data_IF_925927632136
#
_entry.id   IF_925927632136
#
_cell.length_a   1.000
_cell.length_b   1.000
_cell.length_c   1.000
_cell.angle_alpha   90.00
_cell.angle_beta   90.00
_cell.angle_gamma   90.00
#
_symmetry.space_group_name_H-M   'P 1'
#
loop_
_entity.id
_entity.type
_entity.pdbx_description
1 polymer ?
#
# COMPACT_ATOMS: atom_id res chain seq x y z
N UNK A 1 17.78 -5.82 17.74
CA UNK A 1 17.39 -4.42 16.82
C UNK A 1 17.41 -4.47 15.33
N UNK A 2 16.63 -3.99 14.46
CA UNK A 2 17.02 -4.45 13.05
C UNK A 2 17.88 -3.52 12.66
N UNK A 3 19.38 -4.03 12.08
CA UNK A 3 20.71 -2.88 11.37
C UNK A 3 19.88 -2.22 10.32
N UNK A 4 18.43 -2.84 9.53
CA UNK A 4 17.90 -2.44 8.55
C UNK A 4 16.79 -2.78 7.87
N UNK A 5 15.95 -1.57 7.51
CA UNK A 5 14.55 -1.69 7.11
C UNK A 5 14.79 -1.84 5.75
N UNK A 6 13.83 -2.85 5.01
CA UNK A 6 13.91 -2.21 4.07
C UNK A 6 12.01 -2.55 3.44
N UNK A 7 11.23 -1.20 3.03
CA UNK A 7 10.27 -0.99 2.90
C UNK A 7 9.62 -1.80 0.88
N UNK A 8 9.22 -2.28 0.98
CA UNK A 8 8.55 -3.15 -0.19
C UNK A 8 6.98 -2.52 -0.33
N UNK A 9 6.83 -1.29 -1.33
CA UNK A 9 5.73 -0.47 -1.20
C UNK A 9 5.22 -1.28 -2.37
N UNK A 10 3.53 -1.65 -2.06
CA UNK A 10 2.36 -2.42 -3.17
C UNK A 10 2.86 -3.77 -3.69
N UNK A 11 4.17 -4.68 -4.10
CA UNK A 11 4.49 -5.13 -4.69
C UNK A 11 3.85 -6.55 -4.46
N UNK A 12 3.61 -7.00 -2.78
CA UNK A 12 3.60 -8.13 -2.65
C UNK A 12 1.87 -8.47 -2.99
N UNK A 13 0.97 -7.22 -2.62
CA UNK A 13 -0.30 -7.47 -2.32
C UNK A 13 -1.35 -7.20 -3.80
N UNK A 14 -1.09 -5.61 -3.79
CA UNK A 14 -1.90 -4.44 -4.75
C UNK A 14 -1.57 -4.89 -6.28
N UNK A 15 -0.38 -4.59 -6.84
CA UNK A 15 0.04 -5.57 -8.16
C UNK A 15 -0.75 -7.22 -8.35
N UNK A 16 -0.44 -7.97 -6.98
CA UNK A 16 -0.76 -9.48 -7.50
C UNK A 16 -2.05 -9.82 -7.24
N UNK A 17 -2.92 -8.64 -6.64
CA UNK A 17 -4.69 -8.49 -6.40
C UNK A 17 -4.77 -8.34 -8.25
N UNK A 18 -4.36 -7.11 -8.28
CA UNK A 18 -4.82 -6.42 -9.54
C UNK A 18 -4.46 -7.34 -11.10
N UNK A 19 -3.25 -8.18 -10.99
CA UNK A 19 -3.40 -9.19 -11.86
C UNK A 19 -4.28 -10.61 -11.90
N UNK A 20 -4.19 -10.96 -10.77
CA UNK A 20 -5.14 -12.24 -10.86
C UNK A 20 -6.46 -11.88 -10.89
N UNK A 21 -6.74 -10.53 -10.21
CA UNK A 21 -8.70 -10.00 -11.10
C UNK A 21 -8.57 -10.15 -12.50
N UNK A 22 -7.56 -10.03 -13.06
CA UNK A 22 -7.82 -9.10 -14.32
C UNK A 22 -7.43 -10.48 -14.99
N UNK A 23 -7.21 -11.52 -14.73
CA UNK A 23 -7.01 -12.97 -15.71
C UNK A 23 -8.10 -13.65 -14.79
N UNK A 24 -9.23 -13.11 -14.39
CA UNK A 24 -10.09 -13.93 -14.04
C UNK A 24 -9.56 -15.04 -12.94
N UNK A 25 -8.70 -14.80 -12.11
CA UNK A 25 -8.33 -16.31 -11.71
C UNK A 25 -8.58 -16.57 -10.36
N UNK A 26 -8.87 -17.48 -9.98
CA UNK A 26 -9.79 -17.71 -8.64
C UNK A 26 -8.84 -17.27 -7.36
N UNK A 27 -9.34 -16.54 -6.61
CA UNK A 27 -8.67 -16.09 -4.78
C UNK A 27 -8.22 -16.99 -4.06
N UNK A 28 -8.29 -18.56 -4.57
CA UNK A 28 -7.59 -19.66 -4.23
C UNK A 28 -5.89 -19.62 -5.06
N UNK A 29 -6.12 -19.27 -6.04
CA UNK A 29 -4.85 -19.24 -6.80
C UNK A 29 -3.77 -18.15 -6.61
N UNK A 30 -4.67 -17.02 -6.28
CA UNK A 30 -3.74 -15.78 -5.19
C UNK A 30 -2.98 -16.41 -4.23
N UNK A 31 -4.11 -17.05 -3.09
CA UNK A 31 -3.60 -17.41 -2.29
C UNK A 31 -2.33 -18.22 -2.08
N UNK A 32 -2.74 -19.05 -3.25
CA UNK A 32 -1.30 -19.91 -3.11
C UNK A 32 -0.26 -19.90 -3.63
N UNK A 33 -0.17 -18.25 -4.48
CA UNK A 33 0.78 -17.80 -5.32
C UNK A 33 1.89 -16.59 -3.81
N UNK A 34 0.91 -16.37 -3.36
CA UNK A 34 1.17 -15.48 -2.01
C UNK A 34 1.65 -16.14 -0.81
N UNK A 35 0.95 -17.66 -0.35
CA UNK A 35 1.46 -18.44 0.96
C UNK A 35 3.09 -18.70 -0.07
N UNK A 36 3.64 -18.89 -1.01
CA UNK A 36 5.36 -19.34 -1.47
C UNK A 36 5.72 -17.94 -1.18
N UNK A 37 5.46 -16.37 -1.57
CA UNK A 37 5.73 -15.67 -0.90
C UNK A 37 6.08 -15.14 0.48
N UNK A 38 5.29 -15.83 1.41
CA UNK A 38 5.54 -16.02 2.38
C UNK A 38 6.42 -17.12 2.84
N UNK A 39 6.63 -17.84 2.48
CA UNK A 39 7.58 -18.99 2.75
C UNK A 39 9.22 -18.40 2.33
N UNK A 40 9.46 -17.51 0.78
CA UNK A 40 10.56 -16.65 1.18
C UNK A 40 10.95 -15.65 1.86
N UNK A 41 9.99 -15.15 2.46
CA UNK A 41 10.19 -14.16 3.03
C UNK A 41 10.23 -14.62 5.16
N UNK A 42 10.23 -15.61 5.24
CA UNK A 42 10.36 -16.27 6.69
C UNK A 42 11.88 -16.28 6.93
N UNK A 43 11.66 -15.49 8.13
CA UNK A 43 12.40 -15.35 8.74
C UNK A 43 13.18 -14.04 8.84
N UNK A 44 12.81 -13.21 7.56
CA UNK A 44 13.17 -11.86 7.17
C UNK A 44 12.84 -11.05 8.60
N UNK A 45 11.87 -11.18 9.36
CA UNK A 45 11.12 -10.46 10.35
C UNK A 45 9.95 -9.57 9.57
N UNK A 46 9.14 -10.22 8.78
CA UNK A 46 8.67 -9.31 7.69
C UNK A 46 7.30 -8.56 8.91
N UNK A 47 6.58 -7.63 8.25
CA UNK A 47 5.61 -6.88 9.30
C UNK A 47 4.97 -5.88 7.83
N UNK A 48 3.69 -6.14 7.84
CA UNK A 48 2.71 -5.33 7.61
C UNK A 48 2.50 -3.92 7.55
N UNK A 49 2.01 -2.81 7.19
CA UNK A 49 0.93 -1.66 7.17
C UNK A 49 0.71 -1.38 6.13
N UNK A 50 -0.98 -1.88 5.86
CA UNK A 50 -1.78 -1.87 5.66
C UNK A 50 -2.77 -0.55 5.65
N UNK A 51 -2.98 0.31 4.66
CA UNK A 51 -3.58 1.30 4.31
C UNK A 51 -5.18 1.19 4.05
N UNK A 52 -6.10 1.51 4.74
CA UNK A 52 -7.73 0.91 4.39
C UNK A 52 -8.45 2.14 4.49
N UNK A 53 -9.71 2.36 3.76
CA UNK A 53 -10.88 2.84 4.31
C UNK A 53 -11.95 1.88 4.15
N UNK A 54 -12.61 2.34 5.84
CA UNK A 54 -13.37 1.44 6.39
C UNK A 54 -14.49 1.02 5.22
N UNK A 55 -15.04 1.85 3.96
CA UNK A 55 -15.70 1.54 3.13
C UNK A 55 -15.34 2.03 2.03
N UNK A 56 -15.10 0.79 0.97
CA UNK A 56 -14.52 1.14 0.06
C UNK A 56 -15.44 1.73 -1.16
N UNK A 57 -16.63 2.84 -0.68
CA UNK A 57 -16.81 3.61 -1.37
C UNK A 57 -16.62 4.81 -1.33
N UNK A 58 -15.88 5.24 -0.18
CA UNK A 58 -15.02 6.32 0.10
C UNK A 58 -13.49 6.50 -0.47
N UNK A 59 -12.99 5.28 -0.67
CA UNK A 59 -11.86 4.95 -1.97
C UNK A 59 -11.96 5.23 -2.84
N UNK A 60 -13.72 5.26 -3.96
CA UNK A 60 -14.25 5.41 -5.10
C UNK A 60 -14.11 6.59 -5.35
N UNK A 61 -15.12 6.95 -4.31
CA UNK A 61 -15.49 8.46 -4.16
C UNK A 61 -13.96 9.37 -3.78
N UNK A 62 -13.13 9.06 -3.07
CA UNK A 62 -12.01 9.86 -3.36
C UNK A 62 -10.98 9.70 -4.49
N UNK A 63 -11.37 8.29 -4.80
CA UNK A 63 -10.71 8.48 -6.69
C UNK A 63 -11.05 9.03 -7.45
N UNK A 64 -12.37 9.67 -7.57
CA UNK A 64 -13.13 10.18 -8.67
C UNK A 64 -12.63 11.34 -8.15
N UNK A 65 -13.12 12.00 -7.60
CA UNK A 65 -12.67 13.57 -6.95
C UNK A 65 -11.09 14.05 -7.02
N UNK A 66 -10.13 12.96 -6.76
CA UNK A 66 -8.90 13.69 -6.89
C UNK A 66 -8.40 13.18 -8.24
N UNK A 67 -8.82 12.18 -8.79
CA UNK A 67 -8.43 11.32 -9.55
C UNK A 67 -9.38 12.01 -11.44
N UNK A 68 -10.18 12.21 -10.39
CA UNK A 68 -11.29 12.61 -12.41
C UNK A 68 -11.96 11.08 -12.80
N UNK A 69 -13.22 11.64 -13.47
CA UNK A 69 -13.93 10.42 -14.14
C UNK A 69 -12.96 9.56 -15.37
N UNK A 70 -12.21 10.57 -16.25
CA UNK A 70 -11.36 10.45 -17.21
C UNK A 70 -10.51 9.63 -17.09
N UNK A 71 -9.46 9.54 -15.60
CA UNK A 71 -8.66 9.02 -15.44
C UNK A 71 -8.92 7.30 -15.08
N UNK A 72 -10.10 7.18 -14.63
CA UNK A 72 -11.10 5.89 -14.16
C UNK A 72 -11.31 5.21 -15.63
N UNK A 73 -12.11 5.88 -16.14
CA UNK A 73 -11.74 5.52 -18.01
C UNK A 73 -10.90 4.94 -18.85
N UNK A 74 -10.05 6.04 -18.32
CA UNK A 74 -8.41 5.72 -19.16
C UNK A 74 -8.09 4.34 -18.65
N UNK A 75 -8.48 3.96 -17.16
CA UNK A 75 -7.79 2.61 -16.67
C UNK A 75 -8.69 1.29 -17.32
N UNK A 76 -9.49 1.53 -17.19
CA UNK A 76 -11.10 0.58 -17.64
C UNK A 76 -10.49 0.38 -19.11
N UNK A 77 -10.29 1.25 -19.94
CA UNK A 77 -10.31 1.62 -21.40
C UNK A 77 -8.60 0.82 -22.07
N UNK A 78 -7.65 0.69 -21.10
CA UNK A 78 -6.82 -0.14 -21.08
C UNK A 78 -6.76 -1.38 -20.35
N UNK A 79 -7.67 -2.05 -19.93
CA UNK A 79 -7.89 -3.04 -19.39
C UNK A 79 -8.83 -3.87 -19.62
N UNK A 80 -10.22 -2.88 -20.69
CA UNK A 80 -11.25 -3.85 -21.00
C UNK A 80 -11.85 -5.12 -21.66
N UNK A 81 -10.08 -5.40 -22.39
CA UNK A 81 -9.77 -6.93 -22.83
C UNK A 81 -9.71 -8.35 -22.24
N UNK A 82 -9.35 -7.25 -20.66
CA UNK A 82 -9.11 -8.99 -19.83
C UNK A 82 -10.00 -9.24 -19.49
N UNK A 83 -10.49 -10.84 -18.96
CA UNK A 83 -11.49 -11.86 -19.09
C UNK A 83 -12.23 -11.01 -17.53
N UNK A 84 -11.61 -10.31 -16.92
CA UNK A 84 -12.72 -9.67 -15.70
C UNK A 84 -13.53 -8.50 -15.85
N UNK A 85 -13.25 -8.07 -16.78
CA UNK A 85 -14.09 -6.86 -17.45
C UNK A 85 -15.63 -7.50 -18.49
N UNK A 86 -15.69 -8.72 -18.96
CA UNK A 86 -16.31 -8.98 -19.72
C UNK A 86 -18.01 -8.83 -19.37
N UNK A 87 -18.35 -9.49 -17.96
CA UNK A 87 -19.57 -8.84 -17.17
C UNK A 87 -19.63 -7.49 -16.80
N UNK A 88 -18.73 -6.87 -16.62
CA UNK A 88 -18.14 -5.33 -16.21
C UNK A 88 -19.55 -4.06 -17.14
N UNK A 89 -19.46 -3.02 -16.23
CA UNK A 89 -20.03 -2.13 -16.90
C UNK A 89 -19.14 -1.69 -17.67
N UNK A 90 -19.49 -0.63 -19.00
CA UNK A 90 -18.46 0.18 -19.43
C UNK A 90 -18.19 1.55 -18.86
N UNK A 91 -16.36 1.73 -19.08
CA UNK A 91 -16.39 2.90 -18.79
C UNK A 91 -15.68 3.19 -17.45
N UNK A 92 -16.38 4.32 -16.88
CA UNK A 92 -16.07 4.40 -14.93
C UNK A 92 -16.43 3.08 -14.15
N UNK A 93 -17.78 3.35 -14.31
CA UNK A 93 -18.48 2.12 -13.65
C UNK A 93 -17.92 0.66 -13.67
N UNK A 94 -16.95 0.75 -14.75
CA UNK A 94 -16.50 -0.82 -14.62
C UNK A 94 -15.29 -0.80 -13.67
N UNK A 95 -14.61 -0.14 -13.94
CA UNK A 95 -13.09 0.10 -13.14
C UNK A 95 -13.81 0.35 -11.57
N UNK A 96 -14.86 1.32 -10.96
CA UNK A 96 -15.12 1.08 -9.89
C UNK A 96 -15.60 -0.22 -9.42
N UNK A 97 -16.36 -1.14 -10.07
CA UNK A 97 -16.55 -2.33 -9.85
C UNK A 97 -15.53 -3.46 -9.69
N UNK A 98 -14.63 -3.15 -10.02
CA UNK A 98 -13.11 -3.53 -9.91
C UNK A 98 -12.37 -3.01 -8.77
N UNK A 99 -12.68 -1.49 -8.63
CA UNK A 99 -12.38 -1.74 -7.08
C UNK A 99 -12.57 -2.20 -6.15
N UNK A 100 -13.82 -2.52 -6.17
CA UNK A 100 -14.84 -2.98 -5.04
C UNK A 100 -14.38 -4.93 -5.00
N UNK A 101 -13.98 -5.34 -6.33
CA UNK A 101 -13.55 -6.35 -6.37
C UNK A 101 -12.10 -6.73 -5.33
N UNK A 102 -11.18 -5.76 -6.13
CA UNK A 102 -9.86 -5.78 -5.47
C UNK A 102 -9.88 -5.32 -3.73
N UNK A 103 -10.50 -4.66 -3.24
CA UNK A 103 -10.79 -3.89 -1.86
C UNK A 103 -11.55 -5.49 -0.75
N UNK A 104 -11.99 -6.36 -1.73
CA UNK A 104 -12.66 -7.91 -0.56
C UNK A 104 -11.50 -8.66 -0.82
N UNK A 105 -10.30 -8.38 -1.67
CA UNK A 105 -9.14 -9.35 -2.00
C UNK A 105 -8.51 -9.01 -0.63
N UNK A 106 -8.21 -7.76 -0.90
CA UNK A 106 -7.08 -6.99 0.12
C UNK A 106 -7.24 -7.37 1.33
N UNK A 107 -8.36 -7.11 1.26
CA UNK A 107 -8.81 -7.09 2.99
C UNK A 107 -8.53 -8.37 3.59
N UNK A 108 -9.41 -9.87 2.68
CA UNK A 108 -9.07 -11.33 3.04
C UNK A 108 -7.62 -11.45 3.31
N UNK A 109 -6.60 -10.70 1.85
CA UNK A 109 -5.18 -10.67 1.98
C UNK A 109 -4.46 -10.83 3.47
N UNK A 110 -4.86 -9.16 3.87
CA UNK A 110 -4.52 -8.94 5.09
C UNK A 110 -4.89 -9.47 6.30
N UNK A 111 -6.63 -10.50 6.50
CA UNK A 111 -6.49 -11.12 7.14
C UNK A 111 -6.02 -12.16 7.61
N UNK A 112 -5.58 -13.02 6.14
CA UNK A 112 -4.75 -14.16 6.36
C UNK A 112 -3.16 -13.90 6.76
N UNK A 113 -2.48 -12.58 6.34
CA UNK A 113 -1.00 -12.32 6.72
C UNK A 113 -0.92 -12.74 8.22
N UNK A 114 0.69 -14.15 8.21
CA UNK A 114 0.62 -14.38 9.15
C UNK A 114 1.54 -14.23 10.35
N UNK A 115 2.11 -12.67 9.91
CA UNK A 115 3.38 -12.18 10.47
C UNK A 115 2.56 -10.64 10.95
N UNK A 116 3.01 -10.14 11.56
CA UNK A 116 3.03 -8.68 12.37
C UNK A 116 2.03 -7.92 11.18
N UNK A 117 1.24 -7.36 11.35
CA UNK A 117 0.44 -6.66 10.95
C UNK A 117 0.19 -4.98 11.54
N UNK A 118 -0.37 -4.18 11.21
CA UNK A 118 -0.72 -2.89 11.14
C UNK A 118 -1.77 -2.11 9.94
N UNK A 119 -2.96 -1.99 10.64
CA UNK A 119 -3.92 -1.35 9.95
C UNK A 119 -4.04 0.18 10.00
N UNK A 120 -4.14 0.67 9.40
CA UNK A 120 -3.64 2.27 9.02
C UNK A 120 -5.16 2.58 8.30
N UNK A 121 -6.30 3.18 9.24
CA UNK A 121 -7.40 3.73 8.93
C UNK A 121 -7.03 5.26 8.19
N UNK A 122 -7.29 5.49 6.73
CA UNK A 122 -6.53 6.74 6.12
C UNK A 122 -8.53 7.14 5.82
N UNK A 123 -9.60 6.97 5.84
CA UNK A 123 -10.72 7.05 6.10
C UNK A 123 -11.20 9.17 6.09
N UNK A 124 -10.47 9.35 7.31
CA UNK A 124 -10.68 11.10 7.57
C UNK A 124 -9.22 11.80 7.38
N UNK A 125 -8.16 10.71 6.83
CA UNK A 125 -7.05 11.53 6.46
C UNK A 125 -6.55 11.90 7.58
N UNK A 126 -6.47 11.33 8.70
CA UNK A 126 -6.00 12.00 10.61
C UNK A 126 -3.80 11.39 10.35
N UNK A 127 -3.44 12.22 9.28
CA UNK A 127 -2.41 11.07 9.08
C UNK A 127 -1.26 11.54 10.51
N UNK A 128 -1.61 12.66 11.10
CA UNK A 128 -0.97 13.02 12.44
C UNK A 128 -1.17 12.08 13.38
N UNK A 129 -2.17 11.26 13.55
CA UNK A 129 -2.53 10.00 14.43
C UNK A 129 -1.69 8.77 14.45
N UNK A 130 -1.28 8.45 13.59
CA UNK A 130 0.13 7.35 13.07
C UNK A 130 1.61 7.33 13.87
N UNK A 131 2.17 8.24 13.31
CA UNK A 131 3.45 8.36 13.64
C UNK A 131 4.11 7.66 14.84
N UNK A 132 3.27 7.51 16.02
CA UNK A 132 3.81 7.47 17.62
C UNK A 132 3.74 5.61 17.20
N UNK A 133 2.32 4.88 16.65
CA UNK A 133 1.72 3.39 16.31
C UNK A 133 2.43 3.05 15.44
N UNK A 134 2.96 3.46 14.39
CA UNK A 134 4.02 3.43 13.06
C UNK A 134 5.86 3.06 13.57
N UNK A 135 6.10 4.01 14.61
CA UNK A 135 7.13 3.99 15.30
C UNK A 135 7.29 3.13 16.37
N UNK A 136 6.53 2.35 17.04
CA UNK A 136 6.45 0.98 17.86
C UNK A 136 6.59 -0.18 17.33
N UNK A 137 5.25 0.16 16.00
CA UNK A 137 5.59 -1.20 15.20
C UNK A 137 6.45 -1.64 14.29
N UNK A 138 7.38 -0.62 13.60
CA UNK A 138 8.38 -0.66 12.90
C UNK A 138 9.96 -0.37 13.97
N UNK A 139 9.59 -0.50 15.52
CA UNK A 139 10.57 -0.22 16.27
C UNK A 139 11.55 0.29 16.24
N UNK A 140 11.16 1.22 16.00
CA UNK A 140 11.94 2.80 15.70
C UNK A 140 12.02 3.11 16.97
N UNK A 141 13.38 3.79 17.95
CA UNK A 141 13.76 4.03 19.01
C UNK A 141 12.72 5.63 18.93
N UNK A 142 12.79 6.08 19.96
CA UNK A 142 12.05 7.04 20.10
C UNK A 142 12.42 8.27 19.86
N UNK A 143 11.78 9.26 19.44
CA UNK A 143 12.10 10.84 18.66
C UNK A 143 12.05 10.38 16.79
N UNK A 144 11.46 9.67 16.45
CA UNK A 144 11.60 9.53 14.76
C UNK A 144 10.91 11.25 14.58
N UNK A 145 11.41 12.11 14.20
CA UNK A 145 11.34 13.86 14.26
C UNK A 145 10.75 13.30 12.68
N UNK A 146 9.77 13.12 12.53
CA UNK A 146 8.91 13.14 10.96
C UNK A 146 8.87 14.41 10.42
N UNK A 147 9.96 15.07 10.02
CA UNK A 147 9.21 16.46 9.35
C UNK A 147 9.27 16.29 7.76
N UNK A 148 7.47 16.19 7.83
CA UNK A 148 6.74 16.52 6.48
C UNK A 148 6.59 17.86 6.46
N UNK A 149 7.21 18.50 5.28
CA UNK A 149 7.15 20.02 5.02
C UNK A 149 6.29 20.33 3.28
N UNK A 150 5.40 19.95 3.58
CA UNK A 150 4.43 19.96 1.91
C UNK A 150 3.48 19.90 1.44
N UNK A 151 2.62 20.01 0.87
CA UNK A 151 1.84 18.96 -0.05
C UNK A 151 2.58 17.94 -1.02
N UNK A 152 3.79 17.86 -1.18
CA UNK A 152 4.04 16.90 -1.57
C UNK A 152 5.22 16.09 -0.55
N UNK A 153 5.47 14.46 -0.56
CA UNK A 153 5.93 14.23 0.90
C UNK A 153 7.21 14.24 0.65
N UNK A 154 7.82 15.55 0.79
CA UNK A 154 8.93 15.98 1.29
C UNK A 154 9.03 15.63 3.39
N UNK A 155 10.40 15.26 3.00
CA UNK A 155 10.73 15.13 4.07
C UNK A 155 11.72 14.39 4.55
N UNK A 156 12.50 14.18 6.04
CA UNK A 156 13.56 14.04 6.29
C UNK A 156 13.45 13.22 7.48
N UNK A 157 13.90 11.57 7.26
CA UNK A 157 13.69 10.65 8.31
C UNK A 157 15.29 10.87 8.92
N UNK A 158 14.87 10.86 9.79
CA UNK A 158 16.75 10.65 11.28
C UNK A 158 16.42 9.56 11.96
N UNK A 159 17.00 8.39 11.69
CA UNK A 159 17.75 7.17 12.72
C UNK A 159 18.34 7.57 13.45
N UNK A 160 18.00 7.59 14.84
CA UNK A 160 19.51 7.66 15.74
C UNK A 160 20.38 6.91 15.76
N UNK A 161 19.62 5.67 15.26
CA UNK A 161 20.93 4.46 14.92
C UNK A 161 21.25 3.55 13.70
N UNK A 162 20.31 4.50 12.74
CA UNK A 162 21.37 4.18 10.98
C UNK A 162 22.33 4.62 10.77
N UNK A 163 22.32 5.94 11.42
CA UNK A 163 23.95 7.16 11.26
C UNK A 163 23.33 7.77 9.47
N UNK A 164 22.28 7.75 9.31
CA UNK A 164 21.55 8.00 7.63
C UNK A 164 20.55 8.81 8.35
N UNK A 165 20.49 10.04 7.38
CA UNK A 165 19.12 10.76 6.98
C UNK A 165 18.55 10.43 5.79
N UNK A 166 17.67 10.26 5.69
CA UNK A 166 16.54 9.36 4.65
C UNK A 166 16.13 10.55 4.54
N UNK A 167 15.99 11.48 2.88
CA UNK A 167 15.51 12.76 2.29
C UNK A 167 14.73 12.18 1.52
N UNK A 168 13.40 12.60 1.19
CA UNK A 168 12.44 12.61 0.41
C UNK A 168 12.46 13.54 -0.09
N UNK A 169 12.47 13.52 -1.46
CA UNK A 169 12.36 14.84 -2.36
C UNK A 169 11.29 14.44 -3.51
N UNK A 170 10.08 15.05 -3.60
CA UNK A 170 9.16 14.47 -4.52
C UNK A 170 8.74 13.11 -4.66
N UNK A 171 9.09 12.62 -5.55
CA UNK A 171 8.91 10.59 -5.85
C UNK A 171 10.51 9.83 -5.48
N UNK A 172 11.57 10.80 -4.94
CA UNK A 172 12.74 10.38 -4.74
C UNK A 172 12.94 10.18 -3.41
N UNK A 173 13.57 8.85 -2.99
CA UNK A 173 13.99 9.10 -1.76
C UNK A 173 15.78 8.76 -2.05
N UNK A 174 16.58 9.18 -1.03
CA UNK A 174 17.89 9.60 -1.12
C UNK A 174 18.97 9.47 0.50
N UNK A 175 19.71 8.69 0.79
CA UNK A 175 20.71 8.44 1.64
C UNK A 175 21.78 9.38 1.93
N UNK A 176 21.67 10.52 3.13
CA UNK A 176 22.68 11.07 3.17
C UNK A 176 23.48 10.30 4.61
N UNK A 177 24.32 10.50 4.73
CA UNK A 177 25.72 9.82 5.66
C UNK A 177 25.91 10.97 6.74
N UNK A 178 25.30 11.22 7.79
CA UNK A 178 25.49 11.85 8.49
C UNK A 178 27.41 12.15 9.08
N UNK A 179 27.90 13.29 8.65
CA UNK A 179 29.51 13.46 9.47
C UNK A 179 28.81 13.86 10.47
N UNK A 180 30.08 14.27 11.17
CA UNK A 180 29.76 14.17 13.13
C UNK A 180 29.31 15.81 13.27
#
# INVERSE_FOLDING_TARGET
>A
MPEEIIVLDSIIFQFQIYIFLLAWASYRQLRQFIGRIYTMIEGLSPALVYYYREQVEDTVQYMEKHRGIAFMEGIWSRDRYNPDYEDKHAGAEGYKAFLREHDQWAGRLYESFPYRKLGVDITEGAWDRYPGALSTFLILEENPHLHSFGFNADGCYVSANLKREIIIEGDKAHYVKRTP
#
